data_IF_899113560856
#
_entry.id   IF_899113560856
#
_cell.length_a   1.000
_cell.length_b   1.000
_cell.length_c   1.000
_cell.angle_alpha   90.00
_cell.angle_beta   90.00
_cell.angle_gamma   90.00
#
_symmetry.space_group_name_H-M   'P 1'
#
loop_
_entity.id
_entity.type
_entity.pdbx_description
1 polymer ?
#
# COMPACT_ATOMS: atom_id res chain seq x y z
N UNK A 1 3.10 12.99 7.98
CA UNK A 1 2.57 12.84 6.70
C UNK A 1 1.96 11.44 5.58
N UNK A 2 1.80 11.60 4.96
CA UNK A 2 0.67 10.82 4.06
C UNK A 2 1.72 10.04 3.12
N UNK A 3 2.52 8.63 2.84
CA UNK A 3 3.05 8.36 1.73
C UNK A 3 1.85 7.38 0.82
N UNK A 4 1.58 7.47 -0.17
CA UNK A 4 1.08 6.75 -0.75
C UNK A 4 2.05 6.35 -1.90
N UNK A 5 1.92 4.65 -1.72
CA UNK A 5 2.62 3.67 -2.57
C UNK A 5 2.12 3.59 -4.15
N UNK A 6 1.98 3.88 -5.01
CA UNK A 6 1.34 4.11 -5.84
C UNK A 6 1.95 2.73 -7.12
N UNK A 7 0.81 1.94 -7.75
CA UNK A 7 1.46 0.97 -7.89
C UNK A 7 0.79 0.21 -9.58
N UNK A 8 0.70 0.71 -10.35
CA UNK A 8 -0.30 0.21 -11.54
C UNK A 8 0.68 -0.23 -12.12
N UNK A 9 0.70 -1.29 -13.04
CA UNK A 9 1.05 -1.28 -14.42
C UNK A 9 1.06 -0.59 -15.88
N UNK A 10 -0.33 -0.39 -15.62
CA UNK A 10 -1.03 0.58 -16.94
C UNK A 10 -1.56 2.20 -16.37
N UNK A 11 -0.42 2.50 -15.67
CA UNK A 11 -1.32 3.82 -15.46
C UNK A 11 -2.65 4.98 -16.56
N UNK A 12 -1.80 5.10 -16.93
CA UNK A 12 -2.65 5.43 -18.63
C UNK A 12 -3.89 4.81 -18.77
N UNK A 13 -4.84 3.94 -18.34
CA UNK A 13 -5.76 3.11 -18.24
C UNK A 13 -6.39 3.11 -17.43
N UNK A 14 -6.09 3.94 -16.53
CA UNK A 14 -6.67 3.54 -15.09
C UNK A 14 -7.71 5.23 -14.88
N UNK A 15 -8.94 4.74 -14.86
CA UNK A 15 -9.38 6.18 -14.65
C UNK A 15 -9.89 6.54 -12.78
N UNK A 16 -9.86 5.46 -12.11
CA UNK A 16 -9.90 5.31 -10.92
C UNK A 16 -9.40 5.71 -10.23
N UNK A 17 -7.92 4.97 -10.01
CA UNK A 17 -6.69 5.65 -9.50
C UNK A 17 -6.34 7.02 -10.16
N UNK A 18 -6.49 7.69 -11.42
CA UNK A 18 -6.01 8.71 -11.86
C UNK A 18 -6.64 9.66 -11.12
N UNK A 19 -8.41 9.84 -10.71
CA UNK A 19 -8.71 10.38 -9.83
C UNK A 19 -8.15 10.68 -8.56
N UNK A 20 -8.55 9.07 -7.63
CA UNK A 20 -7.48 9.35 -6.45
C UNK A 20 -6.36 9.68 -6.06
N UNK A 21 -5.35 9.90 -7.03
CA UNK A 21 -4.30 10.14 -7.10
C UNK A 21 -4.03 12.12 -7.45
N UNK A 22 -5.11 12.64 -8.33
CA UNK A 22 -5.55 14.01 -8.08
C UNK A 22 -6.04 14.78 -7.55
N UNK A 23 -6.69 13.78 -6.14
CA UNK A 23 -7.47 13.69 -4.96
C UNK A 23 -6.47 14.06 -4.01
N UNK A 24 -5.34 12.96 -4.05
CA UNK A 24 -4.61 13.28 -3.05
C UNK A 24 -3.02 14.28 -3.10
N UNK A 25 -3.57 14.84 -4.18
CA UNK A 25 -2.17 15.64 -4.62
C UNK A 25 -2.79 17.33 -4.28
N UNK A 26 -3.67 17.14 -4.12
CA UNK A 26 -4.14 18.54 -3.50
C UNK A 26 -4.22 18.67 -1.96
N UNK A 27 -3.82 17.44 -1.25
CA UNK A 27 -3.48 17.89 0.04
C UNK A 27 -2.55 17.79 0.66
N UNK A 28 -2.23 18.95 1.91
CA UNK A 28 -0.84 18.66 2.30
C UNK A 28 -0.32 17.48 2.97
N UNK A 29 0.77 17.65 2.82
CA UNK A 29 1.56 16.33 3.71
C UNK A 29 1.57 15.26 3.30
N UNK A 30 1.39 15.16 1.75
CA UNK A 30 0.91 13.94 1.00
C UNK A 30 1.99 14.06 0.51
N UNK A 31 2.90 12.68 -0.13
CA UNK A 31 4.18 12.39 -0.52
C UNK A 31 3.88 11.01 -1.69
N UNK A 32 3.72 11.00 -2.91
CA UNK A 32 3.50 9.87 -4.11
C UNK A 32 4.41 9.32 -4.68
N UNK A 33 4.93 8.15 -4.04
CA UNK A 33 5.80 7.44 -5.18
C UNK A 33 4.88 6.48 -6.14
N UNK A 34 5.35 6.46 -7.46
CA UNK A 34 4.83 5.99 -8.43
C UNK A 34 5.80 4.96 -8.73
N UNK A 35 5.79 3.60 -8.45
CA UNK A 35 6.53 2.65 -8.40
C UNK A 35 6.63 2.30 -9.90
N UNK A 36 5.88 2.21 -10.93
CA UNK A 36 6.49 1.97 -12.25
C UNK A 36 6.79 3.16 -12.92
N UNK A 37 6.84 4.08 -12.30
CA UNK A 37 7.48 5.66 -13.22
C UNK A 37 8.98 5.67 -12.32
N UNK A 38 9.23 5.53 -11.14
CA UNK A 38 10.32 5.44 -10.70
C UNK A 38 11.32 4.49 -10.84
N UNK A 39 10.52 3.00 -10.73
CA UNK A 39 11.70 1.94 -11.46
C UNK A 39 11.30 0.80 -12.49
N UNK A 40 11.32 1.78 -13.59
CA UNK A 40 11.03 0.81 -14.59
C UNK A 40 11.12 -0.47 -14.74
N UNK A 41 12.42 -0.71 -13.89
CA UNK A 41 13.60 -1.49 -14.42
C UNK A 41 13.48 -2.46 -13.67
N UNK A 42 12.87 -2.33 -12.70
CA UNK A 42 12.15 -2.98 -11.29
C UNK A 42 13.62 -2.82 -10.65
N UNK A 43 14.52 -2.09 -10.82
CA UNK A 43 15.69 -1.83 -9.73
C UNK A 43 15.32 -0.79 -8.23
N UNK A 44 14.74 -1.83 -7.97
CA UNK A 44 14.48 -0.61 -6.17
C UNK A 44 15.85 0.08 -5.58
N UNK A 45 15.36 1.30 -5.20
CA UNK A 45 16.23 1.78 -4.38
C UNK A 45 16.00 1.85 -2.83
N UNK A 46 16.14 1.10 -2.29
CA UNK A 46 15.91 0.25 -1.02
C UNK A 46 15.67 1.47 0.06
N UNK A 47 17.23 2.01 -0.03
CA UNK A 47 17.59 3.62 1.14
C UNK A 47 16.56 4.65 0.74
N UNK A 48 16.17 4.85 -0.46
CA UNK A 48 15.15 6.08 -0.44
C UNK A 48 13.99 5.67 -0.18
N UNK A 49 13.63 4.51 -0.93
CA UNK A 49 12.25 3.62 -0.22
C UNK A 49 11.81 3.70 1.56
N UNK A 50 13.18 3.58 2.07
CA UNK A 50 12.96 2.87 3.52
C UNK A 50 12.83 4.32 4.06
N UNK A 51 13.36 5.39 3.55
CA UNK A 51 13.82 7.41 4.20
C UNK A 51 12.38 7.53 3.87
N UNK A 52 11.82 7.55 2.67
CA UNK A 52 10.13 7.99 2.32
C UNK A 52 9.42 6.89 3.65
N UNK A 53 9.34 6.37 3.92
CA UNK A 53 8.52 5.58 4.69
C UNK A 53 8.86 5.82 6.31
N UNK A 54 10.50 5.99 6.87
CA UNK A 54 10.27 6.20 7.99
C UNK A 54 9.65 7.80 8.24
N UNK A 55 9.68 8.83 7.26
CA UNK A 55 8.70 10.13 7.53
C UNK A 55 7.35 9.88 7.77
N UNK A 56 7.07 8.98 7.08
CA UNK A 56 5.20 8.49 7.36
C UNK A 56 4.63 8.14 8.26
N UNK A 57 3.45 9.01 8.40
CA UNK A 57 2.71 8.09 9.75
C UNK A 57 1.66 7.54 9.16
N UNK A 58 1.38 7.35 8.17
CA UNK A 58 0.32 6.94 7.25
C UNK A 58 0.89 6.51 6.23
N UNK A 59 0.77 5.01 5.61
CA UNK A 59 1.60 4.37 4.75
C UNK A 59 -0.04 4.63 3.58
N UNK A 60 -0.26 4.75 2.02
CA UNK A 60 -1.09 3.94 1.25
C UNK A 60 -0.64 3.15 0.69
N UNK A 61 -1.05 1.79 -0.11
CA UNK A 61 -1.19 1.02 -1.06
C UNK A 61 -1.98 1.21 -1.75
N UNK A 62 -2.06 2.11 -3.15
CA UNK A 62 -2.73 2.52 -3.80
C UNK A 62 -1.95 1.24 -4.94
N UNK A 63 -3.52 0.44 -6.00
CA UNK A 63 -2.98 -0.16 -6.33
C UNK A 63 -4.24 -1.04 -7.30
N UNK A 64 -4.47 -1.04 -8.57
CA UNK A 64 -5.18 -2.31 -8.94
C UNK A 64 -5.31 -3.49 -8.43
N UNK A 65 -6.09 -4.23 -8.13
CA UNK A 65 -6.09 -5.76 -7.67
C UNK A 65 -5.91 -6.47 -9.59
N UNK A 66 -4.60 -7.30 -9.50
CA UNK A 66 -4.72 -8.25 -10.65
C UNK A 66 -4.63 -9.79 -10.18
N UNK A 67 -5.53 -10.75 -10.80
CA UNK A 67 -6.32 -12.03 -10.75
C UNK A 67 -5.71 -12.06 -8.96
N UNK A 68 -6.61 -11.31 -8.60
CA UNK A 68 -7.02 -11.48 -7.06
C UNK A 68 -5.58 -11.18 -5.51
N UNK A 69 -4.24 -10.68 -6.43
CA UNK A 69 -3.27 -10.25 -6.13
C UNK A 69 -3.21 -8.38 -6.37
N UNK A 70 -1.76 -8.33 -5.61
CA UNK A 70 -1.28 -7.47 -5.70
C UNK A 70 -0.50 -6.96 -7.14
N UNK A 71 -0.07 -5.90 -7.90
CA UNK A 71 0.95 -6.13 -8.79
C UNK A 71 2.28 -6.69 -8.57
N UNK A 72 2.99 -7.23 -9.47
CA UNK A 72 4.24 -7.65 -9.02
C UNK A 72 5.41 -7.02 -8.75
N UNK A 73 5.40 -5.27 -9.13
CA UNK A 73 6.54 -4.61 -8.63
C UNK A 73 6.06 -4.47 -7.26
N UNK A 74 5.13 -3.97 -7.04
CA UNK A 74 4.42 -4.19 -5.49
C UNK A 74 4.91 -4.96 -4.76
N UNK A 75 4.56 -6.36 -5.19
CA UNK A 75 5.51 -7.52 -4.39
C UNK A 75 6.48 -7.64 -4.24
N UNK A 76 7.36 -7.61 -4.98
CA UNK A 76 9.00 -7.30 -5.23
C UNK A 76 9.63 -5.99 -4.04
N UNK A 77 8.78 -4.88 -4.03
CA UNK A 77 9.08 -3.60 -3.34
C UNK A 77 8.86 -3.76 -1.96
N UNK A 78 7.85 -4.91 -1.56
CA UNK A 78 7.40 -4.95 -0.16
C UNK A 78 8.72 -5.86 0.66
N UNK A 79 8.91 -6.85 -0.80
CA UNK A 79 9.70 -8.14 0.10
C UNK A 79 11.10 -7.50 0.32
N UNK A 80 11.52 -6.42 -0.63
CA UNK A 80 13.29 -5.74 -0.97
C UNK A 80 13.16 -4.89 0.45
N UNK A 81 12.27 -3.96 0.09
CA UNK A 81 11.81 -2.66 1.55
C UNK A 81 11.88 -3.05 2.93
N UNK A 82 11.09 -3.85 3.29
CA UNK A 82 10.57 -4.71 4.38
C UNK A 82 11.63 -5.72 4.66
N UNK A 83 12.65 -5.04 4.97
CA UNK A 83 14.04 -6.01 5.43
C UNK A 83 14.01 -6.73 6.45
N UNK A 84 14.69 -7.49 7.01
CA UNK A 84 15.17 -8.21 8.64
C UNK A 84 16.00 -7.22 9.19
N UNK A 85 15.71 -7.19 10.27
CA UNK A 85 16.56 -5.55 11.22
C UNK A 85 16.13 -4.25 10.31
N UNK A 86 15.42 -3.88 9.78
CA UNK A 86 14.55 -2.98 9.31
C UNK A 86 13.12 -2.89 9.71
N UNK A 87 12.10 -3.55 9.33
CA UNK A 87 10.79 -3.51 9.29
C UNK A 87 10.52 -4.63 10.43
N UNK A 88 11.10 -5.35 10.63
CA UNK A 88 10.47 -7.19 11.12
C UNK A 88 12.28 -7.45 11.75
N UNK A 89 11.76 -8.29 12.84
CA UNK A 89 13.27 -9.22 13.34
C UNK A 89 13.74 -8.32 14.03
N UNK A 90 14.84 -8.89 14.99
CA UNK A 90 15.27 -8.35 16.00
C UNK A 90 16.13 -6.86 15.66
N UNK A 91 15.46 -5.89 16.27
CA UNK A 91 16.24 -4.51 16.07
C UNK A 91 14.81 -3.62 14.67
N UNK A 92 14.46 -4.70 13.99
CA UNK A 92 13.24 -4.00 13.03
C UNK A 92 12.05 -3.46 13.63
N UNK A 93 12.29 -2.27 14.06
CA UNK A 93 10.99 -1.52 14.36
C UNK A 93 10.94 -0.37 13.56
N UNK A 94 11.01 0.01 12.23
CA UNK A 94 10.90 0.88 11.62
C UNK A 94 9.43 1.43 11.32
N UNK A 95 8.65 0.40 11.26
CA UNK A 95 7.34 0.77 10.85
C UNK A 95 6.02 0.68 12.05
N UNK A 96 7.10 0.22 13.40
CA UNK A 96 6.34 0.84 14.56
C UNK A 96 5.30 1.59 14.82
N UNK A 97 3.90 1.95 15.10
CA UNK A 97 3.35 3.16 15.33
C UNK A 97 2.94 4.41 14.00
N UNK A 98 3.16 3.26 12.97
CA UNK A 98 2.64 3.67 11.71
C UNK A 98 1.61 2.97 11.35
N UNK A 99 0.45 3.68 10.22
CA UNK A 99 -0.79 3.23 9.99
C UNK A 99 -0.71 2.59 8.72
N UNK A 100 -1.49 1.41 8.22
CA UNK A 100 -1.51 1.36 6.56
C UNK A 100 -2.83 1.29 6.45
N UNK A 101 -2.91 1.87 5.01
CA UNK A 101 -4.11 1.76 4.36
C UNK A 101 -4.15 1.14 3.35
N UNK A 102 -4.96 0.18 2.87
CA UNK A 102 -5.02 -0.67 1.44
C UNK A 102 -6.23 -0.15 0.46
N UNK A 103 -5.55 0.90 -0.18
CA UNK A 103 -6.15 0.93 -1.20
C UNK A 103 -6.30 0.03 -2.68
N UNK A 104 -7.58 -0.66 -2.99
CA UNK A 104 -7.44 -1.23 -4.09
C UNK A 104 -8.40 -0.54 -5.00
N UNK A 105 -8.61 -0.72 -6.51
CA UNK A 105 -9.50 -0.95 -7.60
C UNK A 105 -9.63 -2.26 -8.14
N UNK A 106 -10.86 -2.68 -8.10
CA UNK A 106 -10.87 -3.77 -8.86
C UNK A 106 -11.65 -3.41 -10.55
N UNK A 107 -11.39 -3.90 -11.49
CA UNK A 107 -11.63 -4.02 -12.82
C UNK A 107 -13.13 -4.80 -13.34
N UNK A 108 -13.72 -5.69 -12.58
CA UNK A 108 -14.57 -6.94 -12.76
C UNK A 108 -15.76 -6.08 -12.02
N UNK A 109 -17.21 -6.65 -12.78
CA UNK A 109 -18.11 -6.26 -12.02
C UNK A 109 -18.62 -7.01 -10.77
N UNK A 110 -19.39 -6.44 -10.05
CA UNK A 110 -20.09 -7.58 -9.00
C UNK A 110 -20.68 -8.87 -9.05
N UNK A 111 -20.80 -9.04 -10.14
CA UNK A 111 -21.23 -10.69 -10.89
C UNK A 111 -19.78 -11.33 -10.56
N UNK A 112 -18.59 -11.12 -11.60
CA UNK A 112 -17.11 -11.50 -11.32
C UNK A 112 -16.96 -12.01 -10.00
N UNK A 113 -17.28 -11.57 -9.45
CA UNK A 113 -16.73 -11.17 -7.69
C UNK A 113 -17.37 -12.38 -6.93
N UNK A 114 -18.81 -12.30 -7.15
CA UNK A 114 -19.79 -13.45 -6.60
C UNK A 114 -19.51 -14.47 -7.45
N UNK A 115 -18.83 -15.13 -8.55
CA UNK A 115 -18.36 -16.61 -8.59
C UNK A 115 -17.28 -17.05 -8.00
N UNK A 116 -16.30 -16.38 -7.65
CA UNK A 116 -14.83 -16.79 -7.21
C UNK A 116 -15.12 -16.72 -5.58
N UNK A 117 -15.89 -16.42 -5.03
CA UNK A 117 -16.34 -16.65 -3.38
C UNK A 117 -14.88 -15.82 -2.97
N UNK A 118 -14.49 -14.71 -3.21
CA UNK A 118 -13.40 -13.80 -2.56
C UNK A 118 -14.29 -13.11 -2.00
N UNK A 119 -14.43 -13.10 -0.79
CA UNK A 119 -14.63 -11.81 0.36
C UNK A 119 -13.54 -11.02 -0.07
N UNK A 120 -13.19 -9.89 -1.32
CA UNK A 120 -12.45 -9.03 -1.06
C UNK A 120 -13.19 -7.78 0.49
N UNK A 121 -11.95 -7.81 1.15
CA UNK A 121 -12.04 -7.34 2.50
C UNK A 121 -11.78 -5.55 1.62
N UNK A 122 -12.82 -4.62 0.88
CA UNK A 122 -13.05 -3.60 0.48
C UNK A 122 -13.11 -2.67 2.14
N UNK A 123 -11.89 -2.50 2.14
CA UNK A 123 -11.74 -1.17 3.14
C UNK A 123 -11.59 -1.57 4.65
N UNK A 124 -10.35 -2.27 5.09
CA UNK A 124 -10.69 -3.16 6.42
C UNK A 124 -10.01 -2.02 7.21
N UNK A 125 -11.12 -0.95 7.78
CA UNK A 125 -10.73 -0.63 8.89
C UNK A 125 -10.71 -1.41 9.91
N UNK A 126 -9.37 -1.59 10.42
CA UNK A 126 -8.51 -2.22 11.18
C UNK A 126 -8.85 -1.77 12.61
N UNK A 127 -10.34 -2.47 13.17
CA UNK A 127 -10.75 -1.70 14.81
C UNK A 127 -9.32 -2.87 15.49
N UNK A 128 -8.49 -2.30 16.24
CA UNK A 128 -8.01 -3.22 16.69
C UNK A 128 -8.26 -2.64 18.20
N UNK A 129 -9.50 -3.60 18.52
CA UNK A 129 -9.71 -3.46 20.17
C UNK A 129 -8.96 -4.05 20.99
N UNK A 130 -8.30 -2.98 21.70
CA UNK A 130 -7.52 -3.61 22.88
C UNK A 130 -8.66 -3.89 24.03
N UNK A 131 -8.58 -5.25 23.68
CA UNK A 131 -8.85 -5.89 25.31
C UNK A 131 -8.31 -5.46 26.32
N UNK A 132 -8.83 -4.92 27.39
CA UNK A 132 -8.47 -4.47 28.66
C UNK A 132 -8.93 -5.37 29.35
N UNK A 133 -8.03 -6.17 30.02
CA UNK A 133 -7.55 -7.13 31.11
C UNK A 133 -7.70 -6.27 32.27
N UNK A 134 -8.90 -6.75 32.61
CA UNK A 134 -9.51 -6.21 33.92
C UNK A 134 -8.90 -7.84 34.93
N UNK A 135 -7.92 -7.40 35.23
CA UNK A 135 -8.11 -8.11 36.04
C UNK A 135 -8.34 -7.61 37.65
N UNK A 136 -8.93 -8.42 38.30
CA UNK A 136 -9.44 -8.06 39.56
C UNK A 136 -8.69 -9.17 40.47
#
# INVERSE_FOLDING_TARGET
MILIIYAHPYPHHSHANKRMLEQARTLEGVEIRSLYQLYPDFNIDIAAEQEALSRADLIVWQHPMQWYSIPPLLKLWIDKVFSHGWAYGHGGTALHGKHLLWAVTTGGGKAILKLVRIRALMCCRSRYRRRQSTAG
#
